data_IF_576120360986
#
_entry.id   IF_576120360986
#
_cell.length_a   1.000
_cell.length_b   1.000
_cell.length_c   1.000
_cell.angle_alpha   90.00
_cell.angle_beta   90.00
_cell.angle_gamma   90.00
#
_symmetry.space_group_name_H-M   'P 1'
#
loop_
_entity.id
_entity.type
_entity.pdbx_description
1 polymer ?
#
# COMPACT_ATOMS: atom_id res chain seq x y z
N UNK A 1 -19.26 14.11 -15.04
CA UNK A 1 -19.25 13.80 -13.54
C UNK A 1 -18.63 14.47 -12.92
N UNK A 2 -19.98 15.02 -11.92
CA UNK A 2 -19.44 16.30 -10.92
C UNK A 2 -18.23 15.48 -9.46
N UNK A 3 -17.08 16.01 -10.10
CA UNK A 3 -15.87 15.89 -8.52
C UNK A 3 -17.02 15.95 -7.13
N UNK A 4 -16.57 15.27 -6.14
CA UNK A 4 -16.99 15.48 -4.79
C UNK A 4 -16.17 16.84 -3.99
N UNK A 5 -16.07 17.55 -4.16
CA UNK A 5 -15.12 18.37 -3.33
C UNK A 5 -15.17 18.44 -2.21
N UNK A 6 -14.04 18.28 -1.53
CA UNK A 6 -14.36 18.96 0.09
C UNK A 6 -12.74 19.96 0.18
N UNK A 7 -12.77 20.90 0.98
CA UNK A 7 -11.48 21.79 1.29
C UNK A 7 -10.12 20.91 1.41
N UNK A 8 -10.29 19.50 1.58
CA UNK A 8 -9.04 18.95 2.19
C UNK A 8 -8.87 17.65 0.76
N UNK A 9 -10.04 17.23 0.04
CA UNK A 9 -9.69 15.96 -1.08
C UNK A 9 -10.42 16.12 -2.61
N UNK A 10 -10.20 15.70 -3.16
CA UNK A 10 -10.95 15.55 -4.81
C UNK A 10 -11.02 14.01 -4.98
N UNK A 11 -12.19 13.19 -5.32
CA UNK A 11 -12.30 11.97 -5.69
C UNK A 11 -11.91 12.23 -7.08
N UNK A 12 -11.32 11.68 -7.87
CA UNK A 12 -10.46 11.48 -9.36
C UNK A 12 -11.05 10.09 -9.91
N UNK A 13 -11.53 9.82 -11.38
CA UNK A 13 -11.22 8.33 -11.81
C UNK A 13 -9.28 8.23 -11.98
N UNK A 14 -9.21 7.34 -12.01
CA UNK A 14 -7.57 7.11 -12.06
C UNK A 14 -7.43 5.76 -13.11
N UNK A 15 -7.86 4.85 -13.00
CA UNK A 15 -8.09 3.20 -13.62
C UNK A 15 -9.02 2.95 -14.24
N UNK A 16 -9.19 2.71 -15.50
CA UNK A 16 -10.55 1.59 -16.13
C UNK A 16 -9.82 0.55 -16.33
N UNK A 17 -10.48 -0.72 -16.02
CA UNK A 17 -10.41 -2.44 -16.60
C UNK A 17 -11.71 -2.28 -17.12
N UNK A 18 -11.50 -2.92 -18.50
CA UNK A 18 -12.79 -3.43 -19.59
C UNK A 18 -14.38 -1.87 -19.01
N UNK A 19 -15.34 -2.31 -18.61
CA UNK A 19 -16.03 -1.33 -18.15
C UNK A 19 -15.99 -0.52 -16.90
N UNK A 20 -15.25 -0.80 -16.20
CA UNK A 20 -15.21 -0.23 -14.61
C UNK A 20 -14.28 0.32 -14.35
N UNK A 21 -14.55 1.35 -13.50
CA UNK A 21 -13.95 2.67 -13.60
C UNK A 21 -13.07 2.35 -11.83
N UNK A 22 -12.13 2.84 -11.73
CA UNK A 22 -11.65 3.23 -10.08
C UNK A 22 -11.17 4.60 -9.62
N UNK A 23 -11.45 4.95 -8.77
CA UNK A 23 -11.25 6.50 -8.60
C UNK A 23 -9.96 5.77 -7.34
N UNK A 24 -9.49 7.37 -7.45
CA UNK A 24 -8.47 7.80 -6.27
C UNK A 24 -9.11 8.92 -5.38
N UNK A 25 -8.74 8.93 -4.12
CA UNK A 25 -9.43 10.16 -3.33
C UNK A 25 -7.73 10.96 -3.14
N UNK A 26 -7.90 12.16 -3.71
CA UNK A 26 -6.29 12.55 -3.57
C UNK A 26 -6.60 13.93 -2.97
N UNK A 27 -5.92 13.31 -1.62
CA UNK A 27 -5.61 14.41 -0.58
C UNK A 27 -4.53 15.67 -0.54
N UNK A 28 -4.57 16.88 -0.79
CA UNK A 28 -3.48 18.02 -1.53
C UNK A 28 -3.04 18.66 0.05
N UNK A 29 -1.61 18.62 -0.23
CA UNK A 29 -1.36 19.58 1.03
C UNK A 29 -1.82 21.26 0.68
N UNK A 30 -1.88 21.90 2.22
CA UNK A 30 -2.32 23.40 1.86
C UNK A 30 -1.82 24.12 0.63
N UNK A 31 -2.64 24.86 -0.31
CA UNK A 31 -1.87 25.99 -1.21
C UNK A 31 -0.86 26.91 -0.70
N UNK A 32 -0.59 26.82 0.36
CA UNK A 32 0.78 27.71 1.08
C UNK A 32 2.19 26.89 0.90
N UNK A 33 1.83 25.33 0.60
CA UNK A 33 2.68 24.25 1.10
C UNK A 33 3.30 23.84 -0.14
N UNK A 34 4.63 23.79 -0.54
CA UNK A 34 5.03 23.16 -1.94
C UNK A 34 4.76 21.60 -1.64
N UNK A 35 3.96 20.84 -2.64
CA UNK A 35 3.92 19.77 -2.53
C UNK A 35 5.57 18.38 -2.52
N UNK A 36 6.04 17.90 -1.58
CA UNK A 36 6.85 17.47 -1.40
C UNK A 36 7.01 16.01 -2.13
N UNK A 37 5.96 15.69 -2.32
CA UNK A 37 6.08 13.73 -3.50
C UNK A 37 5.07 13.69 -3.18
N UNK A 38 4.20 12.76 -3.85
CA UNK A 38 2.98 11.72 -4.38
C UNK A 38 3.21 10.47 -3.86
N UNK A 39 2.26 10.30 -2.29
CA UNK A 39 2.02 8.73 -1.91
C UNK A 39 0.83 8.46 -2.61
N UNK A 40 1.24 7.17 -2.79
CA UNK A 40 -0.10 5.59 -3.02
C UNK A 40 -0.44 5.26 -1.99
N UNK A 41 -1.31 5.33 -0.88
CA UNK A 41 -2.00 4.81 -0.18
C UNK A 41 -2.80 3.40 -0.16
N UNK A 42 -2.93 2.81 -0.17
CA UNK A 42 -3.20 1.31 -0.27
C UNK A 42 -4.17 0.72 0.98
N UNK A 43 -5.46 0.63 0.96
CA UNK A 43 -5.97 0.37 1.99
C UNK A 43 -6.23 -1.65 2.35
N UNK A 44 -6.18 -1.23 3.99
CA UNK A 44 -6.72 -2.40 4.19
C UNK A 44 -8.00 -3.17 3.89
N UNK A 45 -8.21 -4.36 4.84
CA UNK A 45 -9.62 -4.84 5.09
C UNK A 45 -9.65 -6.74 4.18
N UNK A 46 -8.59 -7.13 4.36
CA UNK A 46 -8.28 -8.34 3.78
C UNK A 46 -8.22 -8.83 3.02
N UNK A 47 -8.13 -8.10 1.89
CA UNK A 47 -8.09 -8.02 0.47
C UNK A 47 -9.54 -8.21 -0.07
N UNK A 48 -10.62 -7.57 0.83
CA UNK A 48 -12.10 -8.03 0.55
C UNK A 48 -13.14 -7.14 0.68
N UNK A 49 -12.47 -6.16 1.71
CA UNK A 49 -13.23 -4.92 1.96
C UNK A 49 -12.84 -3.48 2.26
N UNK A 50 -13.33 -3.06 2.59
CA UNK A 50 -13.08 -0.99 2.48
C UNK A 50 -12.85 -0.74 0.74
N UNK A 51 -12.40 0.36 1.20
CA UNK A 51 -12.36 1.61 -0.13
C UNK A 51 -11.29 3.15 0.31
N UNK A 52 -10.89 3.75 -0.16
CA UNK A 52 -10.03 4.79 -0.41
C UNK A 52 -10.64 5.70 0.40
N UNK A 53 -11.71 5.71 1.22
CA UNK A 53 -11.83 6.25 2.51
C UNK A 53 -10.99 5.94 3.49
N UNK A 54 -10.40 4.56 3.96
CA UNK A 54 -10.21 4.11 5.03
C UNK A 54 -8.79 4.57 5.73
N UNK A 55 -8.19 4.89 4.78
CA UNK A 55 -6.84 5.78 5.27
C UNK A 55 -7.16 7.01 5.85
N UNK A 56 -8.15 7.71 5.63
CA UNK A 56 -8.41 9.30 5.66
C UNK A 56 -7.59 9.69 7.24
N UNK A 57 -7.42 9.23 8.05
CA UNK A 57 -6.52 9.89 9.50
C UNK A 57 -5.10 10.27 9.34
N UNK A 58 -4.85 9.36 8.96
CA UNK A 58 -3.04 9.68 8.15
C UNK A 58 -3.03 10.33 7.30
N UNK A 59 -3.80 10.10 5.84
CA UNK A 59 -3.71 10.66 4.50
C UNK A 59 -3.78 11.87 4.80
N UNK A 60 -5.09 13.11 5.71
CA UNK A 60 -5.28 14.01 6.10
C UNK A 60 -4.00 14.31 6.46
N UNK A 61 -2.97 13.70 7.59
CA UNK A 61 -1.82 14.20 8.36
C UNK A 61 -0.80 14.48 7.67
N UNK A 62 -0.66 13.00 6.49
CA UNK A 62 0.34 13.58 5.50
C UNK A 62 -0.18 14.36 4.60
N UNK A 63 -1.28 15.09 3.80
CA UNK A 63 -1.31 16.01 3.28
C UNK A 63 -0.82 17.22 4.22
N UNK A 64 -1.10 17.52 5.12
CA UNK A 64 -0.84 18.74 6.09
C UNK A 64 0.50 18.85 6.11
N UNK A 65 0.78 17.25 6.30
CA UNK A 65 3.09 17.44 6.40
C UNK A 65 3.13 17.90 5.01
N UNK A 66 2.77 18.47 3.86
CA UNK A 66 3.58 18.82 2.77
C UNK A 66 3.20 17.22 1.37
N UNK A 67 2.59 16.39 1.90
CA UNK A 67 2.38 15.15 0.53
C UNK A 67 0.76 15.33 0.10
N UNK A 68 1.55 15.12 -1.19
CA UNK A 68 -0.24 14.35 -2.00
C UNK A 68 -0.18 13.11 -1.94
N UNK A 69 -1.66 12.92 -1.04
CA UNK A 69 -1.59 11.28 -0.72
C UNK A 69 -3.26 10.92 -1.77
N UNK A 70 -2.92 9.66 -2.34
CA UNK A 70 -3.58 8.82 -3.62
C UNK A 70 -4.04 8.05 -2.75
N UNK A 71 -5.03 8.06 -1.93
CA UNK A 71 -5.87 6.44 -1.54
C UNK A 71 -6.63 6.28 -2.66
N UNK A 72 -6.21 4.58 -2.70
CA UNK A 72 -6.94 4.29 -3.94
C UNK A 72 -7.49 2.92 -3.93
N UNK A 73 -8.71 2.55 -4.81
CA UNK A 73 -9.65 1.88 -4.95
C UNK A 73 -8.85 0.85 -6.03
N UNK A 74 -9.20 -0.41 -5.91
CA UNK A 74 -8.60 -1.17 -6.51
C UNK A 74 -9.69 -2.24 -6.25
N UNK A 75 -9.38 -3.59 -6.77
CA UNK A 75 -9.99 -4.71 -7.40
C UNK A 75 -10.05 -5.55 -6.19
N UNK A 76 -11.14 -5.73 -5.49
CA UNK A 76 -11.01 -6.78 -4.24
C UNK A 76 -11.48 -7.99 -4.35
N UNK A 77 -11.07 -9.17 -3.66
CA UNK A 77 -12.01 -10.16 -3.28
C UNK A 77 -13.15 -9.96 -2.74
N UNK A 78 -14.42 -11.05 -2.78
CA UNK A 78 -14.36 -12.61 -3.98
C UNK A 78 -14.91 -12.02 -5.25
N UNK A 79 -15.03 -11.04 -5.09
CA UNK A 79 -15.22 -10.49 -6.98
C UNK A 79 -13.90 -11.08 -8.16
N UNK A 80 -12.75 -10.31 -7.82
CA UNK A 80 -11.48 -10.22 -8.10
C UNK A 80 -10.38 -11.09 -7.42
N UNK A 81 -9.51 -11.62 -8.03
CA UNK A 81 -8.30 -12.86 -6.80
C UNK A 81 -7.36 -12.71 -7.37
N UNK A 82 -6.27 -12.93 -6.46
CA UNK A 82 -5.07 -12.49 -6.97
C UNK A 82 -4.94 -13.00 -8.31
N UNK A 83 -3.97 -12.36 -8.71
CA UNK A 83 -2.92 -11.22 -8.59
C UNK A 83 -3.81 -9.92 -9.10
N UNK A 84 -5.04 -9.73 -8.99
CA UNK A 84 -5.68 -8.29 -9.77
C UNK A 84 -5.16 -6.95 -8.88
N UNK A 85 -5.29 -7.33 -7.43
CA UNK A 85 -4.85 -5.90 -6.78
C UNK A 85 -4.02 -5.52 -6.91
N UNK A 86 -2.50 -6.32 -6.68
CA UNK A 86 -1.05 -5.97 -7.14
C UNK A 86 -1.07 -4.88 -8.25
N UNK A 87 -1.84 -5.63 -9.34
CA UNK A 87 -1.59 -5.28 -10.47
C UNK A 87 -2.02 -3.97 -10.88
N UNK A 88 -3.21 -3.28 -10.07
CA UNK A 88 -3.77 -2.32 -9.69
C UNK A 88 -2.83 -1.44 -9.04
N UNK A 89 -2.46 -1.47 -8.20
CA UNK A 89 -1.53 -0.60 -6.79
C UNK A 89 -0.29 -0.68 -8.29
N UNK A 90 0.07 -1.38 -9.15
CA UNK A 90 1.14 -0.71 -9.67
C UNK A 90 0.76 0.40 -10.85
N UNK A 91 -0.43 0.14 -11.56
CA UNK A 91 -1.18 0.79 -12.61
C UNK A 91 -1.02 2.22 -11.52
N UNK A 92 -1.72 2.25 -10.17
CA UNK A 92 -1.71 3.69 -9.59
C UNK A 92 -0.65 3.94 -9.26
N UNK A 93 0.67 3.68 -8.99
CA UNK A 93 1.78 3.50 -8.80
C UNK A 93 2.32 4.72 -10.41
N UNK A 94 2.24 3.95 -11.68
CA UNK A 94 2.30 4.72 -12.71
C UNK A 94 1.64 5.76 -12.70
N UNK A 95 -0.13 6.10 -12.40
CA UNK A 95 -0.63 7.21 -12.51
C UNK A 95 -0.18 8.24 -11.70
N UNK A 96 0.09 8.33 -10.27
CA UNK A 96 0.97 8.41 -9.39
C UNK A 96 2.14 9.86 -9.69
N UNK A 97 2.77 8.83 -10.37
CA UNK A 97 3.91 9.33 -11.25
C UNK A 97 3.49 10.50 -12.39
N UNK A 98 2.70 10.04 -13.04
CA UNK A 98 2.12 11.38 -13.68
C UNK A 98 1.29 12.77 -13.31
N UNK A 99 0.63 11.96 -12.03
CA UNK A 99 0.19 13.27 -11.35
C UNK A 99 1.57 13.86 -10.91
N UNK A 100 2.50 13.59 -10.19
CA UNK A 100 3.41 14.39 -9.53
C UNK A 100 4.69 15.27 -10.48
N UNK A 101 4.53 14.39 -11.89
CA UNK A 101 4.68 15.61 -12.80
C UNK A 101 4.15 16.69 -12.95
N UNK A 102 2.80 16.29 -13.32
CA UNK A 102 1.42 17.81 -13.05
C UNK A 102 1.75 18.31 -12.54
N UNK A 103 1.55 18.21 -11.22
CA UNK A 103 1.37 19.02 -10.14
C UNK A 103 2.85 19.74 -10.02
N UNK A 104 3.78 19.26 -10.18
CA UNK A 104 5.26 20.20 -10.17
C UNK A 104 5.60 19.97 -8.96
N UNK A 105 5.42 18.33 -8.28
CA UNK A 105 5.60 17.87 -6.84
C UNK A 105 7.29 18.45 -6.82
N UNK A 106 8.17 18.57 -5.81
CA UNK A 106 9.22 18.48 -5.35
C UNK A 106 10.37 17.52 -5.96
N UNK A 107 9.80 16.28 -5.19
CA UNK A 107 9.96 14.78 -6.23
C UNK A 107 8.75 14.40 -7.15
N UNK A 108 9.59 13.87 -8.16
CA UNK A 108 8.88 13.20 -8.95
C UNK A 108 8.30 11.59 -8.22
N UNK A 109 9.52 11.14 -7.57
CA UNK A 109 9.31 9.40 -6.78
C UNK A 109 8.00 9.52 -6.45
N UNK A 110 7.20 8.55 -6.47
CA UNK A 110 6.26 7.91 -5.69
C UNK A 110 6.82 6.55 -4.53
N UNK A 111 6.06 6.76 -3.45
CA UNK A 111 6.75 6.25 -2.32
C UNK A 111 4.96 5.57 -2.28
N UNK A 112 4.61 4.39 -1.74
CA UNK A 112 3.33 3.31 -1.40
C UNK A 112 3.52 3.67 -0.20
N UNK A 113 2.18 3.59 0.59
CA UNK A 113 1.72 3.27 1.97
C UNK A 113 0.74 1.97 1.84
N UNK A 114 0.45 1.46 2.65
CA UNK A 114 -0.45 0.75 3.29
C UNK A 114 -0.66 -0.15 4.33
N UNK A 115 -2.08 -0.27 4.43
CA UNK A 115 -1.99 -0.60 6.04
C UNK A 115 -2.59 -2.14 5.83
N UNK A 116 -2.39 -3.31 6.90
CA UNK A 116 -3.05 -4.46 6.62
C UNK A 116 -2.62 -5.40 5.18
N UNK A 117 -3.58 -5.36 4.96
CA UNK A 117 -4.25 -6.68 3.39
C UNK A 117 -3.55 -5.48 2.17
N UNK A 118 -3.33 -4.24 2.70
CA UNK A 118 -2.87 -2.94 1.93
C UNK A 118 -1.31 -2.67 1.72
N UNK A 119 -1.02 -2.94 3.00
CA UNK A 119 0.53 -3.04 3.34
C UNK A 119 1.37 -4.41 2.10
N UNK A 120 0.61 -5.72 2.64
CA UNK A 120 0.85 -6.59 1.84
C UNK A 120 1.21 -6.33 0.29
N UNK A 121 -0.13 -5.84 -0.44
CA UNK A 121 -0.54 -5.20 -1.91
C UNK A 121 0.74 -4.94 -2.41
N UNK A 122 1.24 -3.46 -1.39
CA UNK A 122 2.36 -2.66 -1.66
C UNK A 122 3.49 -2.87 -1.46
N UNK A 123 3.88 -4.05 -0.59
CA UNK A 123 5.13 -4.61 -0.83
C UNK A 123 5.43 -5.99 -1.92
N UNK A 124 4.20 -6.57 -2.33
CA UNK A 124 4.14 -7.27 -3.74
C UNK A 124 4.20 -6.51 -4.81
N UNK A 125 3.52 -5.50 -4.84
CA UNK A 125 3.13 -4.81 -6.47
C UNK A 125 4.97 -4.40 -6.70
N UNK A 126 5.29 -3.73 -5.23
CA UNK A 126 6.70 -3.15 -5.24
C UNK A 126 7.82 -3.70 -5.67
N UNK A 127 7.59 -5.46 -5.29
CA UNK A 127 8.49 -6.26 -5.98
C UNK A 127 8.14 -6.58 -6.96
N UNK A 128 7.12 -6.87 -7.69
CA UNK A 128 6.82 -7.38 -8.60
C UNK A 128 6.31 -6.13 -9.76
N UNK A 129 7.24 -5.16 -10.02
CA UNK A 129 6.77 -3.93 -10.67
C UNK A 129 6.47 -3.74 -11.99
N UNK A 130 6.80 -4.73 -12.58
CA UNK A 130 6.59 -5.23 -14.41
C UNK A 130 5.69 -6.23 -14.60
N UNK A 131 4.49 -6.35 -14.07
CA UNK A 131 3.40 -6.92 -14.33
C UNK A 131 3.15 -6.84 -15.45
N UNK A 132 2.54 -8.09 -16.41
CA UNK A 132 2.02 -7.90 -17.36
C UNK A 132 0.90 -6.61 -17.22
N UNK A 133 0.65 -6.47 -18.76
CA UNK A 133 -0.59 -5.14 -18.75
C UNK A 133 -1.49 -6.15 -19.50
N UNK A 134 -2.81 -6.18 -18.65
CA UNK A 134 -4.12 -6.75 -18.81
C UNK A 134 -4.44 -5.56 -19.80
N UNK A 135 -5.25 -6.49 -21.02
CA UNK A 135 -6.06 -5.79 -22.12
C UNK A 135 -7.29 -4.89 -21.69
N UNK A 136 -6.99 -3.72 -22.38
CA UNK A 136 -7.78 -2.59 -21.83
C UNK A 136 -7.96 -1.94 -20.45
N UNK A 137 -6.54 -1.87 -20.46
CA UNK A 137 -6.46 -0.73 -19.31
C UNK A 137 -6.19 0.84 -20.13
N UNK A 138 -6.81 1.47 -18.67
CA UNK A 138 -6.79 3.04 -19.82
C UNK A 138 -6.58 3.33 -17.70
N UNK A 139 -5.36 4.31 -18.29
CA UNK A 139 -5.19 5.46 -17.16
C UNK A 139 -5.66 6.93 -17.39
N UNK A 140 -6.31 7.58 -16.17
CA UNK A 140 -6.62 9.28 -16.31
C UNK A 140 -6.04 9.99 -16.17
N UNK A 141 -5.55 11.31 -17.92
CA UNK A 141 -3.98 11.64 -17.07
C UNK A 141 -4.48 12.83 -18.12
N UNK A 142 -4.76 13.92 -17.43
CA UNK A 142 -4.87 15.36 -18.36
C UNK A 142 -6.03 15.34 -18.52
N UNK A 143 -7.20 15.06 -17.93
CA UNK A 143 -8.32 15.34 -18.34
C UNK A 143 -8.49 14.13 -19.43
N UNK A 144 -8.33 12.85 -19.92
CA UNK A 144 -8.53 12.16 -20.75
C UNK A 144 -7.63 10.71 -20.52
N UNK A 145 -8.26 9.78 -21.00
CA UNK A 145 -8.00 8.13 -20.77
C UNK A 145 -7.11 8.08 -21.62
N UNK A 146 -5.92 6.83 -21.38
CA UNK A 146 -5.19 6.89 -21.57
C UNK A 146 -4.60 5.05 -21.75
N UNK A 147 -4.38 4.83 -23.20
CA UNK A 147 -3.91 3.43 -22.94
C UNK A 147 -1.85 3.34 -22.84
N UNK A 148 -1.36 3.15 -21.74
CA UNK A 148 -0.17 2.85 -21.25
C UNK A 148 0.52 2.04 -21.98
N UNK A 149 1.44 2.07 -22.80
CA UNK A 149 1.94 0.93 -23.54
C UNK A 149 3.18 -0.01 -22.95
N UNK A 150 3.53 0.81 -21.23
CA UNK A 150 3.96 -0.46 -20.27
C UNK A 150 3.38 0.64 -18.98
N UNK A 151 3.29 -0.45 -17.77
CA UNK A 151 3.36 -0.08 -16.58
C UNK A 151 4.48 -0.17 -15.53
N UNK A 152 5.13 0.56 -14.78
CA UNK A 152 6.28 1.24 -14.36
C UNK A 152 6.00 1.06 -12.98
N UNK A 153 5.64 0.35 -11.72
CA UNK A 153 5.13 0.15 -10.68
C UNK A 153 6.07 0.39 -9.74
N UNK A 154 7.50 0.27 -9.67
CA UNK A 154 8.54 0.33 -9.37
C UNK A 154 8.56 1.49 -8.11
N UNK A 155 9.05 1.52 -7.09
CA UNK A 155 9.08 2.67 -5.80
C UNK A 155 10.45 2.31 -5.13
N UNK A 156 10.87 3.79 -4.27
CA UNK A 156 12.02 3.27 -4.14
C UNK A 156 12.02 2.84 -2.37
N UNK A 157 10.80 3.25 -1.76
CA UNK A 157 10.15 2.52 -0.93
C UNK A 157 8.76 2.36 -0.59
N UNK A 158 8.84 0.88 0.55
CA UNK A 158 7.36 1.11 0.83
C UNK A 158 6.96 1.24 2.31
N UNK A 159 5.94 1.72 2.77
CA UNK A 159 5.46 1.73 3.80
C UNK A 159 4.76 0.87 4.31
N UNK A 160 4.99 0.00 4.78
CA UNK A 160 3.68 -1.21 5.23
C UNK A 160 3.33 -1.12 6.78
N UNK A 161 2.53 -1.47 7.28
CA UNK A 161 1.73 -1.08 8.43
C UNK A 161 1.18 -2.41 8.86
N UNK A 162 1.29 -2.97 10.22
CA UNK A 162 0.69 -4.60 10.65
C UNK A 162 0.20 -4.97 9.36
N UNK A 163 1.33 -5.29 8.15
CA UNK A 163 0.68 -6.09 7.20
C UNK A 163 0.90 -7.52 7.53
N UNK A 164 -0.12 -8.14 6.94
CA UNK A 164 -0.04 -9.96 6.92
C UNK A 164 1.19 -10.65 5.88
N UNK A 165 2.59 -10.19 5.42
CA UNK A 165 3.24 -10.04 4.83
C UNK A 165 3.58 -11.84 4.55
N UNK A 166 2.83 -12.53 5.01
CA UNK A 166 2.74 -13.96 4.42
C UNK A 166 1.46 -14.64 4.71
N UNK A 167 0.59 -14.34 3.72
CA UNK A 167 -0.49 -14.56 3.65
C UNK A 167 -0.74 -16.15 3.80
N UNK A 168 -0.13 -17.44 3.42
CA UNK A 168 -0.11 -18.58 3.89
C UNK A 168 0.24 -18.65 5.51
N UNK A 169 1.68 -18.65 6.10
CA UNK A 169 1.45 -18.55 7.12
C UNK A 169 0.44 -18.03 8.11
N UNK A 170 -0.08 -16.76 7.95
CA UNK A 170 -1.19 -15.93 8.60
C UNK A 170 -2.60 -16.79 8.75
N UNK A 171 -2.79 -17.61 7.44
CA UNK A 171 -3.88 -18.18 7.32
C UNK A 171 -3.75 -19.84 8.45
N UNK A 172 -2.68 -20.25 8.54
CA UNK A 172 -2.48 -21.65 9.30
C UNK A 172 -2.33 -20.67 10.49
N UNK A 173 -1.99 -19.27 11.03
CA UNK A 173 -1.89 -19.15 12.60
C UNK A 173 -4.03 -19.04 12.76
N UNK A 174 -4.70 -18.77 11.54
CA UNK A 174 -6.12 -18.17 11.69
C UNK A 174 -6.52 -19.65 12.05
N UNK A 175 -6.50 -20.57 11.44
CA UNK A 175 -6.58 -22.03 11.43
C UNK A 175 -6.48 -22.35 12.85
N UNK A 176 -5.08 -22.02 13.75
CA UNK A 176 -5.35 -22.16 14.83
C UNK A 176 -5.94 -21.67 15.84
N UNK A 177 -6.48 -20.54 15.79
CA UNK A 177 -7.87 -19.70 16.39
C UNK A 177 -9.13 -20.25 16.49
N UNK A 178 -9.38 -21.04 17.75
CA UNK A 178 -10.78 -21.59 17.43
C UNK A 178 -11.78 -19.98 18.03
N UNK A 179 -11.57 -19.47 17.36
CA UNK A 179 -13.39 -18.09 17.65
C UNK A 179 -13.39 -17.38 16.69
N UNK A 180 -13.95 -16.59 16.50
CA UNK A 180 -14.65 -15.81 15.30
C UNK A 180 -13.54 -14.99 14.66
N UNK A 181 -12.26 -14.80 14.80
CA UNK A 181 -11.55 -13.73 14.34
C UNK A 181 -10.77 -14.46 13.03
N UNK A 182 -9.68 -15.86 13.70
CA UNK A 182 -9.95 -16.91 12.63
C UNK A 182 -10.90 -17.26 12.07
N UNK A 183 -11.95 -17.37 11.69
CA UNK A 183 -13.09 -17.81 10.82
C UNK A 183 -13.02 -17.17 9.86
N UNK A 184 -13.04 -15.21 10.29
CA UNK A 184 -12.88 -13.89 9.17
C UNK A 184 -11.59 -14.25 8.18
N UNK A 185 -10.83 -14.82 9.57
CA UNK A 185 -9.42 -14.70 8.41
C UNK A 185 -9.12 -15.64 7.55
N UNK A 186 -9.38 -16.40 7.72
CA UNK A 186 -9.44 -17.84 6.84
C UNK A 186 -10.37 -17.63 5.62
N UNK A 187 -11.74 -17.18 5.81
CA UNK A 187 -12.68 -17.14 5.14
C UNK A 187 -12.18 -15.59 3.70
N UNK A 188 -11.89 -14.67 4.26
CA UNK A 188 -10.96 -13.88 3.22
C UNK A 188 -10.22 -14.53 2.67
N UNK A 189 -9.55 -14.77 3.26
CA UNK A 189 -7.93 -15.48 2.48
C UNK A 189 -8.50 -16.14 1.57
N UNK A 190 -9.43 -17.45 1.34
CA UNK A 190 -9.99 -18.08 0.65
C UNK A 190 -10.81 -17.45 -0.73
N UNK A 191 -12.02 -16.26 0.03
CA UNK A 191 -12.22 -15.82 -1.13
C UNK A 191 -11.17 -14.80 -2.15
N UNK A 192 -9.96 -14.17 -1.73
CA UNK A 192 -9.38 -13.62 -2.51
C UNK A 192 -8.23 -14.52 -3.04
N UNK A 193 -7.43 -15.72 -2.46
CA UNK A 193 -6.36 -16.43 -2.89
C UNK A 193 -6.61 -18.10 -3.60
N UNK A 194 -7.93 -18.14 -3.11
CA UNK A 194 -8.62 -19.46 -3.45
C UNK A 194 -7.56 -20.74 -3.43
N UNK A 195 -6.49 -20.70 -2.85
CA UNK A 195 -6.11 -21.76 -2.36
C UNK A 195 -4.60 -21.56 -1.81
N UNK A 196 -4.58 -22.16 -1.01
CA UNK A 196 -2.98 -22.09 0.23
C UNK A 196 -1.73 -22.24 -1.08
N UNK A 197 -1.77 -22.85 -2.02
CA UNK A 197 -0.82 -22.08 -3.17
C UNK A 197 -0.45 -20.92 -3.66
N UNK A 198 -1.39 -20.17 -4.16
CA UNK A 198 -1.49 -18.85 -4.40
C UNK A 198 -1.72 -18.06 -3.02
N UNK A 199 -1.41 -18.88 -1.95
CA UNK A 199 -1.34 -17.67 -0.76
C UNK A 199 0.43 -17.83 -0.07
N UNK A 200 1.11 -18.83 -0.64
CA UNK A 200 2.67 -18.96 -0.72
C UNK A 200 3.24 -18.08 -2.04
N UNK A 201 2.58 -18.25 -3.00
CA UNK A 201 2.93 -17.45 -3.90
C UNK A 201 3.18 -16.06 -4.02
N UNK A 202 2.06 -15.70 -3.11
CA UNK A 202 1.94 -14.38 -2.25
C UNK A 202 2.81 -13.46 -1.09
N UNK A 203 3.48 -15.08 -0.58
CA UNK A 203 4.39 -15.04 -0.05
C UNK A 203 5.82 -13.65 -0.04
N UNK A 204 5.71 -12.33 0.51
CA UNK A 204 6.61 -11.55 0.02
C UNK A 204 8.02 -12.40 0.17
N UNK A 205 8.30 -12.96 1.84
CA UNK A 205 9.89 -13.75 1.84
C UNK A 205 10.38 -14.55 0.63
N UNK A 206 9.14 -15.42 -0.21
CA UNK A 206 9.79 -16.20 -0.87
C UNK A 206 9.52 -15.05 -2.49
N UNK A 207 8.95 -13.89 -2.76
CA UNK A 207 9.27 -13.61 -3.61
C UNK A 207 10.48 -12.82 -3.65
N UNK A 208 10.68 -12.47 -2.44
CA UNK A 208 11.93 -11.90 -2.35
C UNK A 208 13.53 -12.96 -2.33
N UNK A 209 13.07 -14.45 -2.44
CA UNK A 209 14.37 -14.98 -2.74
C UNK A 209 14.32 -15.95 -3.54
N UNK A 210 13.02 -15.68 -4.15
CA UNK A 210 12.99 -16.15 -5.99
C UNK A 210 13.35 -15.23 -6.81
N UNK A 211 13.29 -14.19 -6.30
CA UNK A 211 13.13 -13.50 -7.40
C UNK A 211 14.68 -12.50 -7.26
N UNK A 212 15.31 -12.71 -8.35
CA UNK A 212 16.65 -11.78 -8.65
C UNK A 212 16.28 -10.20 -8.92
N UNK A 213 15.54 -9.19 -7.83
CA UNK A 213 15.42 -7.92 -8.19
C UNK A 213 16.49 -7.45 -8.48
N UNK A 214 16.35 -6.26 -8.98
CA UNK A 214 17.88 -5.89 -9.33
C UNK A 214 18.13 -4.17 -8.34
N UNK A 215 16.48 -4.45 -7.67
CA UNK A 215 16.76 -2.57 -6.21
C UNK A 215 15.29 -3.48 -5.52
N UNK A 216 15.75 -3.39 -4.12
CA UNK A 216 15.08 -4.32 -3.41
C UNK A 216 14.60 -2.55 -2.93
N UNK A 217 13.31 -2.27 -3.03
CA UNK A 217 12.75 -0.84 -2.34
C UNK A 217 13.47 -0.83 -0.36
N UNK A 218 13.15 0.53 0.34
CA UNK A 218 13.21 0.54 1.19
C UNK A 218 11.90 0.18 1.63
N UNK A 219 12.31 -0.50 2.95
CA UNK A 219 10.92 -1.14 4.26
C UNK A 219 10.75 -0.19 5.12
N UNK A 220 9.89 0.64 5.65
CA UNK A 220 9.24 0.71 6.87
C UNK A 220 8.28 -0.35 7.52
N UNK A 221 8.22 -0.97 8.05
CA UNK A 221 7.56 -1.35 9.04
C UNK A 221 6.83 -1.35 10.81
N UNK A 222 5.57 -0.82 10.24
CA UNK A 222 4.93 -0.28 11.66
C UNK A 222 4.49 -1.49 12.58
N UNK A 223 4.83 -2.14 13.28
CA UNK A 223 4.05 -3.54 14.07
C UNK A 223 3.56 -2.50 15.13
N UNK A 224 2.29 -3.42 15.02
CA UNK A 224 1.00 -3.03 16.45
C UNK A 224 1.99 -4.49 17.55
N UNK A 225 1.95 -4.00 18.70
CA UNK A 225 2.37 -4.72 19.16
C UNK A 225 1.62 -5.60 20.09
N UNK A 226 0.38 -5.68 20.05
CA UNK A 226 -0.12 -6.84 20.67
C UNK A 226 -1.43 -6.80 19.73
N UNK A 227 -0.70 -7.05 18.20
CA UNK A 227 -1.51 -7.95 16.99
C UNK A 227 -1.94 -9.15 17.08
N UNK A 228 -3.31 -8.91 17.37
CA UNK A 228 -3.62 -10.80 17.29
C UNK A 228 -3.88 -10.98 16.01
N UNK A 229 -3.73 -11.14 14.95
CA UNK A 229 -4.50 -10.75 13.25
C UNK A 229 -3.47 -11.28 12.44
N UNK A 230 -1.75 -10.58 13.01
CA UNK A 230 -0.32 -11.04 12.41
C UNK A 230 0.16 -10.61 13.29
N UNK A 231 1.12 -12.33 13.75
CA UNK A 231 2.01 -12.23 14.75
C UNK A 231 3.02 -11.57 14.21
N UNK A 232 3.44 -11.43 15.41
CA UNK A 232 5.38 -10.56 14.89
C UNK A 232 6.33 -11.77 14.50
N UNK A 233 6.14 -13.27 14.16
CA UNK A 233 6.95 -14.28 13.61
C UNK A 233 6.74 -13.65 12.33
N UNK A 234 5.81 -13.54 11.77
CA UNK A 234 5.42 -13.70 10.68
C UNK A 234 6.72 -12.54 9.74
N UNK A 235 6.58 -11.20 10.59
CA UNK A 235 6.97 -10.13 10.30
C UNK A 235 8.58 -10.25 10.15
N UNK A 236 9.38 -11.09 11.34
CA UNK A 236 10.52 -11.28 11.67
C UNK A 236 10.86 -12.07 10.46
N UNK A 237 10.15 -13.29 9.86
CA UNK A 237 10.88 -14.17 9.12
C UNK A 237 10.90 -13.04 7.94
N UNK A 238 10.15 -12.57 7.66
CA UNK A 238 10.17 -11.38 6.33
C UNK A 238 11.37 -10.32 6.42
N UNK A 239 11.90 -9.56 7.61
CA UNK A 239 13.03 -9.15 7.76
C UNK A 239 14.73 -9.73 7.81
N UNK A 240 14.33 -11.02 8.33
CA UNK A 240 15.46 -11.95 8.12
C UNK A 240 15.50 -11.84 6.61
N UNK A 241 14.79 -12.57 5.79
CA UNK A 241 15.20 -13.29 4.14
C UNK A 241 15.42 -11.56 3.48
N UNK A 242 14.48 -10.14 3.92
CA UNK A 242 15.03 -9.01 3.18
C UNK A 242 16.56 -8.75 3.64
N UNK A 243 16.61 -8.41 4.71
CA UNK A 243 17.94 -8.34 4.56
C UNK A 243 18.97 -8.94 4.07
N UNK A 244 18.97 -10.47 4.07
CA UNK A 244 19.75 -11.53 3.47
C UNK A 244 19.78 -11.18 2.00
N UNK A 245 18.96 -10.66 1.46
CA UNK A 245 18.67 -9.89 0.18
C UNK A 245 19.17 -8.96 -0.12
N UNK A 246 19.68 -8.59 0.90
CA UNK A 246 20.74 -7.21 0.81
C UNK A 246 19.95 -6.19 0.99
N UNK A 247 18.59 -6.30 1.17
CA UNK A 247 17.84 -4.67 1.37
C UNK A 247 17.60 -4.08 2.53
N UNK A 248 17.27 -3.00 2.96
CA UNK A 248 16.49 -2.07 4.40
C UNK A 248 15.44 -2.61 4.52
N UNK A 249 15.19 -3.12 5.78
CA UNK A 249 13.92 -2.92 6.82
C UNK A 249 14.39 -2.40 7.72
N UNK A 250 13.55 -1.47 7.79
CA UNK A 250 13.41 -0.69 9.56
C UNK A 250 11.64 -1.13 9.78
N UNK A 251 11.82 -1.42 11.11
CA UNK A 251 10.51 -1.93 12.29
C UNK A 251 10.65 -0.88 13.01
N UNK A 252 9.64 -0.24 13.42
CA UNK A 252 9.10 0.51 14.52
C UNK A 252 8.07 -0.50 15.36
N UNK A 253 8.11 -0.62 16.80
CA UNK A 253 7.09 -1.60 17.38
C UNK A 253 6.23 -0.33 18.25
N UNK A 254 4.96 -0.39 17.87
CA UNK A 254 4.33 0.29 19.30
C UNK A 254 3.50 -0.53 20.19
N UNK A 255 4.04 -0.62 21.33
CA UNK A 255 3.99 -1.77 22.55
C UNK A 255 2.86 -1.41 22.79
N UNK A 256 2.00 -2.79 23.15
CA UNK A 256 0.55 -3.14 23.64
C UNK A 256 -0.89 -2.58 22.59
N UNK A 257 -0.26 -1.88 21.32
CA UNK A 257 -1.26 -1.32 20.45
C UNK A 257 -1.91 -2.55 19.66
N UNK A 258 -3.12 -2.33 19.71
CA UNK A 258 -3.78 -3.97 18.70
C UNK A 258 -3.98 -3.47 17.24
N UNK A 259 -3.98 -4.64 16.33
CA UNK A 259 -4.11 -4.60 14.93
C UNK A 259 -4.99 -3.22 14.78
N UNK A 260 -4.26 -2.22 13.67
CA UNK A 260 -5.44 -1.33 13.20
C UNK A 260 -5.41 -0.06 14.50
N UNK A 261 -4.57 -0.14 15.29
CA UNK A 261 -4.72 0.93 16.04
C UNK A 261 -4.61 2.47 16.19
N UNK A 262 -4.30 3.06 14.70
CA UNK A 262 -3.89 4.09 14.30
C UNK A 262 -5.85 4.85 14.24
N UNK A 263 -6.51 3.85 13.82
CA UNK A 263 -8.26 4.60 13.61
C UNK A 263 -8.85 4.67 15.27
N UNK A 264 -8.34 4.43 16.30
CA UNK A 264 -8.68 4.23 17.96
C UNK A 264 -8.18 6.06 18.27
N UNK A 265 -7.34 6.31 18.02
CA UNK A 265 -6.43 8.47 18.10
C UNK A 265 -5.29 7.70 18.88
N UNK A 266 -5.87 8.85 19.71
CA UNK A 266 -5.02 8.70 21.01
C UNK A 266 -3.03 8.78 20.41
N UNK A 267 -2.45 8.16 21.36
CA UNK A 267 -0.73 8.95 21.91
C UNK A 267 -0.39 7.93 20.67
N UNK A 268 -0.17 6.78 21.07
CA UNK A 268 0.15 5.44 19.52
C UNK A 268 -0.25 6.03 18.33
N UNK A 269 -1.60 6.46 17.95
CA UNK A 269 -1.83 6.95 16.47
C UNK A 269 -0.92 8.24 16.36
N UNK A 270 -1.38 9.13 17.09
CA UNK A 270 -0.29 10.53 16.89
C UNK A 270 1.35 10.09 16.67
N UNK A 271 2.19 9.36 17.74
CA UNK A 271 3.11 8.42 17.22
C UNK A 271 3.37 8.09 16.25
N UNK A 272 2.58 7.42 15.52
CA UNK A 272 2.64 6.22 14.24
C UNK A 272 2.74 7.62 13.60
N UNK A 273 1.85 8.29 13.31
CA UNK A 273 1.78 9.73 12.13
C UNK A 273 3.17 10.28 12.25
N UNK A 274 3.83 10.87 13.34
CA UNK A 274 4.88 11.37 13.55
C UNK A 274 6.33 10.80 12.90
N UNK A 275 6.64 9.32 13.40
CA UNK A 275 7.36 8.33 12.78
C UNK A 275 7.36 8.39 11.92
N UNK A 276 6.25 7.99 10.91
CA UNK A 276 5.74 7.85 9.33
C UNK A 276 6.36 9.06 8.39
N UNK A 277 6.20 10.15 8.58
CA UNK A 277 6.13 11.77 8.28
C UNK A 277 7.60 12.04 8.28
N UNK A 278 8.50 11.87 9.61
CA UNK A 278 9.68 12.05 9.76
C UNK A 278 10.51 10.52 8.85
N UNK A 279 10.18 9.77 8.51
CA UNK A 279 10.46 8.62 7.55
C UNK A 279 10.57 8.83 6.21
N UNK A 280 9.40 9.05 5.95
CA UNK A 280 9.03 9.96 4.66
C UNK A 280 9.60 10.92 4.46
N UNK A 281 10.14 12.07 4.88
CA UNK A 281 11.03 13.40 4.65
C UNK A 281 12.69 12.69 4.98
N UNK A 282 13.13 11.99 5.47
CA UNK A 282 14.43 11.29 5.33
C UNK A 282 14.19 10.72 3.83
N UNK A 283 13.36 9.98 3.48
CA UNK A 283 13.40 9.18 1.95
C UNK A 283 13.49 10.46 0.90
N UNK A 284 13.32 11.26 0.99
CA UNK A 284 12.49 12.64 -0.17
C UNK A 284 14.02 13.15 0.08
N UNK A 285 14.55 13.39 1.33
CA UNK A 285 15.56 14.59 1.32
C UNK A 285 16.91 13.83 0.80
N UNK A 286 17.29 12.40 1.57
CA UNK A 286 18.45 11.91 0.94
C UNK A 286 18.86 11.94 -0.53
N UNK A 287 17.40 11.93 -1.30
CA UNK A 287 17.03 12.30 -2.92
C UNK A 287 17.71 12.94 -3.38
N UNK A 288 17.35 13.98 -2.90
CA UNK A 288 17.55 16.01 -3.43
C UNK A 288 19.04 16.36 -3.21
N UNK A 289 19.95 15.12 -2.38
CA UNK A 289 21.20 15.54 -2.14
C UNK A 289 22.25 14.87 -3.20
N UNK A 290 21.95 14.33 -4.39
CA UNK A 290 22.33 13.18 -5.07
C UNK A 290 21.71 13.27 -7.03
#
# INVERSE_FOLDING_TARGET
MEAMMSDDYVDLPYLKRQDETYFVRLWSPPKSVETKAVLVDVHGGAWCDHDRKAGYIYDKQLAQAGYAVAAIDFRCGPAFQHPTASIDVNAAVHWARLLARHIQARSQEVVTIGSSSGGHLALLAALTPYAEEEHGTEIWAKDEWTSPQSIDGSVPAVGAFWAPVDPAARFMYAKSLDNQLGRRLMTNSIAYFESEEAMREASISRVVSEETTARLPRIWFAQAGNDQNVPAEIVQNLEQAYRTAGGVFEITTYPGSPHGFVHAGGEASQKFIRDLVSWLDAIFEARSST
#
